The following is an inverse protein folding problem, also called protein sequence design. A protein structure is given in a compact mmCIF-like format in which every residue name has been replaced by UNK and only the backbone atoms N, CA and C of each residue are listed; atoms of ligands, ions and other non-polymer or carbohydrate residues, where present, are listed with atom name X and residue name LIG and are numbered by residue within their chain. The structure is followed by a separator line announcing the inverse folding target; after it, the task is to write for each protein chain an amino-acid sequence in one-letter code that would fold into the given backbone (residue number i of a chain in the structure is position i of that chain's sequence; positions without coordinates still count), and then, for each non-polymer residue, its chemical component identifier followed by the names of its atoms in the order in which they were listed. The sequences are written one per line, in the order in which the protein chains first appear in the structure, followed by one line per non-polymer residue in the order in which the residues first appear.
data_IF_658586375248
#
_entry.id   IF_658586375248
#
_cell.length_a   1.000
_cell.length_b   1.000
_cell.length_c   1.000
_cell.angle_alpha   90.00
_cell.angle_beta   90.00
_cell.angle_gamma   90.00
#
_symmetry.space_group_name_H-M   'P 1'
#
loop_
_entity.id
_entity.type
_entity.pdbx_description
1 polymer ?
#
# COMPACT_ATOMS: atom_id res chain seq x y z
N UNK A 1 -11.78 0.15 74.27
CA UNK A 1 -12.48 0.59 73.03
C UNK A 1 -11.57 0.87 72.27
N UNK A 2 -11.26 0.12 71.11
CA UNK A 2 -10.01 0.75 69.70
C UNK A 2 -11.03 0.38 68.88
N UNK A 3 -10.52 1.83 67.94
CA UNK A 3 -11.68 1.89 66.55
C UNK A 3 -10.84 0.55 65.74
N UNK A 4 -11.39 -0.10 64.44
CA UNK A 4 -11.13 -0.93 63.86
C UNK A 4 -10.84 0.00 62.66
N UNK A 5 -9.25 0.29 61.81
CA UNK A 5 -9.44 1.00 60.71
C UNK A 5 -8.97 -0.44 59.66
N UNK A 6 -10.22 0.09 59.26
CA UNK A 6 -10.42 -0.89 57.45
C UNK A 6 -9.79 0.09 56.39
N UNK A 7 -8.81 -0.39 56.20
CA UNK A 7 -8.55 0.14 55.16
C UNK A 7 -8.68 -0.46 53.93
N UNK A 8 -9.67 0.22 53.50
CA UNK A 8 -10.43 -0.15 51.58
C UNK A 8 -9.31 0.03 51.27
N UNK A 9 -8.30 -0.53 50.55
CA UNK A 9 -7.39 -0.45 49.21
C UNK A 9 -8.51 -0.41 48.24
N UNK A 10 -8.88 -0.01 47.91
CA UNK A 10 -9.54 0.72 46.06
C UNK A 10 -8.20 0.35 45.31
N UNK A 11 -8.00 -0.55 44.87
CA UNK A 11 -7.02 -0.87 43.76
C UNK A 11 -7.57 -0.48 42.40
N UNK A 12 -7.19 1.16 41.84
CA UNK A 12 -7.70 1.56 40.66
C UNK A 12 -6.77 0.48 39.63
N UNK A 13 -7.26 -0.34 39.16
CA UNK A 13 -7.24 -0.99 37.72
C UNK A 13 -7.72 0.08 37.10
N UNK A 14 -6.71 1.18 36.57
CA UNK A 14 -6.43 1.58 35.43
C UNK A 14 -6.59 0.19 34.15
N UNK A 15 -7.69 0.38 33.48
CA UNK A 15 -8.61 -0.63 32.41
C UNK A 15 -7.50 0.53 31.51
N UNK A 16 -6.43 0.20 30.92
CA UNK A 16 -6.15 0.87 29.00
C UNK A 16 -7.02 0.26 28.64
N UNK A 17 -8.08 1.06 28.65
CA UNK A 17 -9.26 0.82 27.27
C UNK A 17 -8.01 1.14 25.91
N UNK A 18 -7.26 0.32 25.38
CA UNK A 18 -6.89 0.92 24.72
C UNK A 18 -7.79 1.22 23.09
N UNK A 19 -7.51 2.74 22.91
CA UNK A 19 -8.33 3.42 22.32
C UNK A 19 -8.51 2.65 20.64
N UNK A 20 -9.35 1.91 20.40
CA UNK A 20 -9.89 0.56 19.12
C UNK A 20 -9.46 2.27 17.92
N UNK A 21 -9.09 1.46 17.07
CA UNK A 21 -8.01 2.75 15.93
C UNK A 21 -8.18 1.89 14.52
N UNK A 22 -8.02 1.96 13.18
CA UNK A 22 -7.54 1.79 12.21
C UNK A 22 -6.51 2.68 11.76
N UNK A 23 -5.19 1.92 11.41
CA UNK A 23 -4.26 2.64 10.46
C UNK A 23 -4.27 2.28 9.14
N UNK A 24 -3.80 2.64 7.98
CA UNK A 24 -3.72 2.13 6.73
C UNK A 24 -2.33 2.91 6.26
N UNK A 25 -1.53 1.68 5.78
CA UNK A 25 0.05 1.98 5.73
C UNK A 25 0.36 1.61 4.33
N UNK A 26 1.23 1.71 3.82
CA UNK A 26 1.84 1.30 2.73
C UNK A 26 1.68 -0.58 2.46
N UNK A 27 2.16 -0.92 1.33
CA UNK A 27 2.61 -2.52 1.20
C UNK A 27 3.73 -3.02 1.88
N UNK A 28 4.73 -1.84 1.97
CA UNK A 28 6.00 -2.23 2.41
C UNK A 28 6.16 -2.12 3.72
N UNK A 29 5.14 -1.73 4.73
CA UNK A 29 5.10 -1.77 5.93
C UNK A 29 5.34 -3.11 6.42
N UNK A 30 6.08 -3.72 7.75
CA UNK A 30 6.66 -4.21 8.73
C UNK A 30 6.10 -3.73 10.12
N UNK A 31 5.79 -4.74 10.95
CA UNK A 31 5.67 -4.06 12.51
C UNK A 31 7.26 -3.95 13.03
N UNK A 32 8.23 -4.31 12.93
CA UNK A 32 9.74 -3.60 12.89
C UNK A 32 10.22 -2.34 12.24
N UNK A 33 9.14 -1.66 10.89
CA UNK A 33 9.52 -0.55 10.45
C UNK A 33 8.36 0.46 11.07
N UNK A 34 8.73 1.33 12.45
CA UNK A 34 7.99 2.18 12.82
C UNK A 34 7.95 3.47 12.03
N UNK A 35 8.86 3.41 11.07
CA UNK A 35 8.57 4.57 10.08
C UNK A 35 8.05 4.64 8.76
N UNK A 36 6.97 3.78 8.71
CA UNK A 36 6.43 3.43 7.12
C UNK A 36 5.48 4.76 7.55
N UNK A 37 5.22 5.51 6.44
CA UNK A 37 4.66 6.49 6.33
C UNK A 37 2.59 6.00 6.22
N UNK A 38 2.08 6.78 7.01
CA UNK A 38 0.80 6.66 6.72
C UNK A 38 0.28 7.26 5.62
N UNK A 39 -0.42 6.42 5.27
CA UNK A 39 -0.78 6.85 3.63
C UNK A 39 -2.32 7.74 3.49
N UNK A 40 -1.82 9.43 3.87
CA UNK A 40 -3.70 9.75 3.84
C UNK A 40 -4.10 10.12 2.51
N UNK A 41 -3.14 10.37 1.33
CA UNK A 41 -3.20 10.54 -0.46
C UNK A 41 -2.64 10.26 -1.37
N UNK A 42 -3.30 8.77 -1.54
CA UNK A 42 -1.86 8.27 -2.55
C UNK A 42 -1.98 8.53 -4.27
N UNK A 43 -1.24 8.83 -4.54
CA UNK A 43 -1.25 8.87 -6.02
C UNK A 43 -1.18 7.12 -6.70
N UNK A 44 -2.81 7.19 -7.65
CA UNK A 44 -2.60 5.80 -8.42
C UNK A 44 -2.55 6.45 -9.76
N UNK A 45 -1.91 5.20 -10.41
CA UNK A 45 -1.90 5.32 -12.24
C UNK A 45 -3.29 4.26 -12.62
N UNK A 46 -3.80 4.92 -13.57
CA UNK A 46 -5.01 4.02 -13.95
C UNK A 46 -4.57 2.79 -14.99
N UNK A 47 -4.82 1.88 -15.21
CA UNK A 47 -4.69 0.61 -15.63
C UNK A 47 -3.82 -0.29 -14.17
N UNK A 48 -3.63 0.49 -13.12
CA UNK A 48 -2.68 -0.44 -12.61
C UNK A 48 -3.07 -0.90 -10.85
N UNK A 49 -2.43 -1.85 -10.10
CA UNK A 49 -3.02 -2.18 -8.75
C UNK A 49 -1.83 -0.88 -8.08
N UNK A 50 -3.08 -0.95 -6.73
CA UNK A 50 -2.27 -0.09 -5.41
C UNK A 50 -2.36 -0.95 -4.09
N UNK A 51 -1.51 -1.12 -3.48
CA UNK A 51 -2.00 -1.99 -2.04
C UNK A 51 -1.66 -1.25 -0.96
N UNK A 52 -2.78 -1.82 0.27
CA UNK A 52 -1.91 -1.07 1.09
C UNK A 52 -2.35 -2.39 2.50
N UNK A 53 -1.62 -1.76 3.66
CA UNK A 53 -2.07 -2.68 4.77
C UNK A 53 -3.22 -1.98 5.35
N UNK A 54 -4.13 -2.50 5.72
CA UNK A 54 -5.13 -2.27 7.01
C UNK A 54 -4.81 -2.92 8.43
N UNK A 55 -4.71 -1.79 9.31
CA UNK A 55 -4.21 -2.59 11.01
C UNK A 55 -5.28 -2.07 12.09
N UNK A 56 -5.47 -3.01 12.25
CA UNK A 56 -6.87 -2.95 13.22
C UNK A 56 -5.56 -2.54 14.76
N UNK A 57 -6.41 -2.07 15.64
CA UNK A 57 -5.58 -1.33 16.60
C UNK A 57 -7.07 -1.48 17.51
N UNK A 58 -6.26 -2.19 19.44
CA UNK A 58 -7.24 -1.92 20.19
C UNK A 58 -8.62 -3.45 20.31
N UNK A 59 -8.57 -3.90 19.27
CA UNK A 59 -9.54 -4.99 19.27
C UNK A 59 -9.21 -6.15 19.06
N UNK A 60 -9.71 -7.46 19.64
CA UNK A 60 -9.28 -8.71 19.75
C UNK A 60 -10.60 -9.83 18.04
N UNK A 61 -11.79 -8.88 18.13
CA UNK A 61 -12.33 -8.89 16.76
C UNK A 61 -13.13 -8.28 16.00
N UNK A 62 -13.63 -7.85 15.30
CA UNK A 62 -14.23 -6.88 14.15
C UNK A 62 -14.94 -7.11 12.86
N UNK A 63 -15.58 -6.25 12.37
CA UNK A 63 -15.86 -6.61 11.10
C UNK A 63 -15.46 -4.88 10.17
N UNK A 64 -14.73 -5.42 8.78
CA UNK A 64 -14.54 -4.71 8.28
C UNK A 64 -15.29 -4.50 6.41
N UNK A 65 -16.06 -3.56 6.27
CA UNK A 65 -16.41 -2.91 5.02
C UNK A 65 -15.55 -1.82 4.11
N UNK A 66 -15.83 -1.79 2.84
CA UNK A 66 -15.25 -1.14 2.00
C UNK A 66 -15.96 -0.22 0.59
N UNK A 67 -15.55 1.14 0.84
CA UNK A 67 -16.59 2.10 0.28
C UNK A 67 -15.99 2.95 -0.50
N UNK A 68 -16.19 3.02 -2.12
CA UNK A 68 -15.42 4.20 -2.46
C UNK A 68 -16.58 5.72 -2.93
N UNK A 69 -16.07 6.27 -2.79
CA UNK A 69 -16.98 7.45 -3.54
C UNK A 69 -16.60 8.87 -4.57
N UNK A 70 -17.03 8.88 -5.69
CA UNK A 70 -18.08 7.65 -6.22
C UNK A 70 -17.66 5.84 -6.35
N UNK A 71 -18.92 5.41 -5.76
CA UNK A 71 -18.95 3.97 -6.13
C UNK A 71 -18.03 3.61 -7.36
N UNK A 72 -17.51 2.27 -7.78
CA UNK A 72 -17.30 1.69 -9.35
C UNK A 72 -15.88 2.44 -9.16
N UNK A 73 -16.00 3.13 -8.86
CA UNK A 73 -14.38 4.10 -8.86
C UNK A 73 -13.45 3.24 -8.98
N UNK A 74 -13.09 1.65 -8.42
CA UNK A 74 -11.88 0.96 -7.73
C UNK A 74 -12.78 -0.55 -8.22
N UNK A 75 -12.05 -1.31 -8.58
CA UNK A 75 -12.21 -2.86 -8.10
C UNK A 75 -11.21 -3.18 -6.67
N UNK A 76 -11.92 -3.50 -5.73
CA UNK A 76 -11.27 -3.79 -3.99
C UNK A 76 -11.27 -5.05 -4.35
N UNK A 77 -10.01 -5.75 -3.79
CA UNK A 77 -10.13 -7.26 -2.86
C UNK A 77 -9.26 -6.90 -1.54
N UNK A 78 -9.71 -7.44 -0.66
CA UNK A 78 -9.34 -7.92 0.71
C UNK A 78 -8.97 -8.86 0.70
N UNK A 79 -7.42 -9.10 1.37
CA UNK A 79 -7.12 -10.64 1.77
C UNK A 79 -6.48 -10.58 2.88
N UNK A 80 -6.76 -12.11 4.00
CA UNK A 80 -6.49 -12.09 4.90
C UNK A 80 -4.53 -12.51 4.97
N UNK A 81 -4.36 -12.86 5.53
CA UNK A 81 -2.75 -13.31 6.23
C UNK A 81 -2.30 -14.26 5.35
N UNK A 82 -2.89 -15.36 4.64
CA UNK A 82 -2.72 -16.69 3.76
C UNK A 82 -3.09 -16.46 2.15
N UNK A 83 -3.25 -14.72 2.52
CA UNK A 83 -3.66 -14.38 0.80
C UNK A 83 -4.16 -14.67 0.18
N UNK A 84 -5.80 -15.01 0.96
CA UNK A 84 -6.49 -15.93 0.58
C UNK A 84 -8.01 -14.27 0.62
N UNK A 85 -8.80 -14.34 -0.60
CA UNK A 85 -9.83 -13.06 -0.51
C UNK A 85 -10.86 -13.57 0.53
N UNK A 86 -10.78 -12.28 1.09
CA UNK A 86 -12.27 -12.16 1.99
C UNK A 86 -13.25 -11.86 1.17
N UNK A 87 -14.14 -12.43 2.07
CA UNK A 87 -15.68 -11.77 1.27
C UNK A 87 -15.96 -10.10 1.84
N UNK A 88 -16.12 -9.97 -0.30
CA UNK A 88 -16.65 -8.06 -0.12
C UNK A 88 -17.70 -7.88 -0.84
N UNK A 89 -18.63 -6.71 -0.33
CA UNK A 89 -17.41 -5.43 0.19
C UNK A 89 -17.44 -5.53 1.62
N UNK A 90 -18.13 -6.06 2.54
CA UNK A 90 -17.82 -6.48 4.18
C UNK A 90 -17.75 -8.05 4.45
N UNK A 91 -16.35 -8.35 5.28
CA UNK A 91 -15.94 -9.18 6.08
C UNK A 91 -16.47 -9.17 7.58
N UNK A 92 -17.04 -10.14 8.12
CA UNK A 92 -17.53 -10.10 9.37
C UNK A 92 -16.55 -10.88 10.27
N UNK A 93 -16.66 -10.79 11.33
CA UNK A 93 -15.88 -11.40 12.61
C UNK A 93 -14.21 -11.99 12.30
N UNK A 94 -13.79 -11.27 12.23
CA UNK A 94 -11.92 -10.86 11.61
C UNK A 94 -11.22 -10.62 12.71
N UNK A 95 -9.87 -11.42 12.67
CA UNK A 95 -9.59 -11.56 14.16
C UNK A 95 -8.06 -11.15 14.00
N UNK A 96 -7.71 -10.75 12.00
CA UNK A 96 -6.38 -10.84 11.63
C UNK A 96 -5.66 -9.57 12.11
N UNK A 97 -4.77 -9.92 12.35
CA UNK A 97 -3.96 -8.02 12.46
C UNK A 97 -3.71 -7.06 12.07
N UNK A 98 -3.65 -7.86 10.66
CA UNK A 98 -3.18 -7.07 9.36
C UNK A 98 -3.56 -7.72 8.33
N UNK A 99 -4.62 -7.03 7.74
CA UNK A 99 -5.29 -7.15 6.41
C UNK A 99 -4.62 -6.64 4.58
N UNK A 100 -4.42 -7.36 3.56
CA UNK A 100 -3.79 -6.69 2.76
C UNK A 100 -4.97 -6.45 1.71
N UNK A 101 -5.26 -4.57 1.53
CA UNK A 101 -6.19 -4.22 0.73
C UNK A 101 -5.26 -3.60 -0.50
N UNK A 102 -5.90 -4.39 -1.80
CA UNK A 102 -5.48 -4.87 -3.26
C UNK A 102 -6.65 -3.48 -3.92
N UNK A 103 -6.08 -2.90 -4.36
CA UNK A 103 -7.10 -1.76 -5.24
C UNK A 103 -7.05 -1.67 -6.56
N UNK A 104 -7.31 -2.09 -7.68
CA UNK A 104 -7.54 -1.82 -8.77
C UNK A 104 -8.03 -0.68 -9.22
N UNK A 105 -7.46 0.26 -10.09
CA UNK A 105 -7.96 1.25 -10.65
C UNK A 105 -7.96 0.99 -12.57
N UNK A 106 -9.34 1.37 -13.12
CA UNK A 106 -9.57 0.97 -14.39
C UNK A 106 -8.70 1.82 -14.99
N UNK A 107 -8.39 1.12 -15.74
CA UNK A 107 -7.88 2.12 -17.13
C UNK A 107 -8.16 3.32 -18.24
N UNK A 108 -9.82 3.72 -18.36
CA UNK A 108 -10.75 4.80 -18.03
C UNK A 108 -11.01 5.47 -16.93
N UNK A 109 -10.46 4.93 -15.83
CA UNK A 109 -11.28 5.38 -14.49
C UNK A 109 -10.79 7.23 -14.68
N UNK A 110 -11.87 8.50 -14.20
CA UNK A 110 -11.51 9.55 -14.22
C UNK A 110 -10.24 10.10 -13.58
N UNK A 111 -9.54 11.36 -14.25
CA UNK A 111 -8.50 12.17 -12.84
C UNK A 111 -9.20 12.68 -12.30
N UNK A 112 -9.39 12.43 -10.91
CA UNK A 112 -9.57 12.75 -9.82
C UNK A 112 -9.57 12.68 -8.64
N UNK A 113 -10.02 13.36 -7.30
CA UNK A 113 -9.48 12.79 -6.10
C UNK A 113 -10.97 11.94 -5.84
N UNK A 114 -10.67 10.71 -5.44
CA UNK A 114 -12.05 9.87 -5.04
C UNK A 114 -11.19 9.76 -3.51
N UNK A 115 -13.13 9.15 -2.77
CA UNK A 115 -12.37 8.29 -1.55
C UNK A 115 -12.70 7.29 -1.73
N UNK A 116 -11.68 6.52 -0.92
CA UNK A 116 -11.94 5.23 -0.36
C UNK A 116 -11.72 4.95 0.85
N UNK A 117 -13.08 4.28 1.61
CA UNK A 117 -13.02 4.15 3.20
C UNK A 117 -13.03 2.71 3.37
N UNK A 118 -12.06 2.69 4.76
CA UNK A 118 -12.18 1.34 5.71
C UNK A 118 -12.59 1.59 6.33
N UNK A 119 -13.77 1.07 6.62
CA UNK A 119 -15.33 1.31 7.74
C UNK A 119 -14.84 0.02 8.74
N UNK A 120 -14.88 -0.18 9.66
CA UNK A 120 -14.46 -1.13 10.55
C UNK A 120 -15.47 -0.70 11.49
N UNK A 121 -16.20 -2.28 11.93
CA UNK A 121 -17.06 -1.93 13.27
C UNK A 121 -16.51 -2.72 14.62
N UNK A 122 -16.39 -2.08 15.49
CA UNK A 122 -15.54 -2.92 16.46
C UNK A 122 -16.50 -2.94 17.61
N UNK A 123 -17.10 -4.40 17.96
CA UNK A 123 -17.87 -4.29 19.42
C UNK A 123 -19.27 -3.58 19.07
N UNK A 124 -19.56 -2.34 19.60
CA UNK A 124 -20.46 -1.35 19.65
C UNK A 124 -20.33 0.12 18.73
N UNK A 125 -19.42 0.02 17.78
CA UNK A 125 -19.44 1.85 17.37
C UNK A 125 -18.72 1.09 15.92
N UNK A 126 -18.30 2.14 15.19
CA UNK A 126 -18.15 2.00 13.66
C UNK A 126 -17.16 3.29 13.88
N UNK A 127 -15.79 2.63 13.15
CA UNK A 127 -14.47 4.01 12.96
C UNK A 127 -14.22 3.76 11.34
N UNK A 128 -14.47 4.73 10.56
CA UNK A 128 -14.26 5.11 9.11
C UNK A 128 -13.06 6.05 9.04
N UNK A 129 -12.12 5.13 8.20
CA UNK A 129 -11.06 5.77 8.16
C UNK A 129 -11.20 5.96 6.43
N UNK A 130 -11.25 7.87 5.76
CA UNK A 130 -11.32 8.27 4.76
C UNK A 130 -9.40 8.44 3.97
N UNK A 131 -9.78 7.29 2.68
CA UNK A 131 -8.30 7.58 2.03
C UNK A 131 -8.53 8.51 0.93
N UNK A 132 -7.87 9.63 0.67
CA UNK A 132 -8.06 10.52 -0.58
C UNK A 132 -7.46 9.96 -1.66
N UNK A 133 -7.70 9.14 -2.16
CA UNK A 133 -7.18 8.25 -3.47
C UNK A 133 -6.99 9.40 -4.58
N UNK A 134 -5.84 9.47 -5.24
CA UNK A 134 -5.33 10.51 -6.36
C UNK A 134 -5.30 9.56 -7.86
N UNK A 135 -6.21 9.66 -8.50
CA UNK A 135 -6.34 8.92 -9.42
C UNK A 135 -5.78 9.79 -10.77
N UNK A 136 -4.47 9.37 -11.41
CA UNK A 136 -3.83 10.41 -11.86
C UNK A 136 -4.02 10.03 -13.52
N UNK A 137 -3.24 10.50 -14.17
CA UNK A 137 -3.51 10.52 -15.94
C UNK A 137 -2.58 9.57 -16.12
N UNK A 138 -1.27 9.41 -15.77
CA UNK A 138 -0.49 8.02 -15.61
C UNK A 138 -1.12 6.99 -16.07
N UNK A 139 -1.35 6.08 -17.20
CA UNK A 139 -1.85 4.64 -17.37
C UNK A 139 -0.55 4.00 -17.50
N UNK A 140 -0.91 2.93 -16.71
CA UNK A 140 -0.03 1.97 -16.82
C UNK A 140 -0.10 0.78 -18.37
N UNK A 141 0.72 0.36 -18.76
CA UNK A 141 0.52 -0.80 -20.52
C UNK A 141 -0.17 -1.86 -19.74
N UNK A 142 -0.90 -2.68 -20.82
CA UNK A 142 -1.32 -3.79 -20.16
C UNK A 142 -0.95 -4.72 -20.95
N UNK A 143 0.75 -4.65 -21.25
CA UNK A 143 1.34 -6.00 -21.88
C UNK A 143 2.14 -6.21 -19.87
N UNK A 144 2.52 -7.34 -19.94
CA UNK A 144 2.89 -7.82 -18.49
C UNK A 144 4.44 -7.18 -18.64
N UNK A 145 4.70 -6.80 -17.43
CA UNK A 145 6.11 -5.87 -17.30
C UNK A 145 7.08 -6.91 -16.92
N UNK A 146 8.36 -6.83 -17.09
CA UNK A 146 9.28 -7.51 -16.70
C UNK A 146 9.53 -7.12 -15.03
N UNK A 147 10.51 -7.63 -14.31
CA UNK A 147 11.37 -7.26 -13.35
C UNK A 147 12.30 -6.25 -13.43
N UNK A 148 12.20 -5.74 -12.10
CA UNK A 148 13.28 -4.45 -12.14
C UNK A 148 14.63 -4.32 -12.71
N UNK A 149 14.97 -6.17 -12.42
CA UNK A 149 16.16 -6.89 -12.78
C UNK A 149 16.18 -7.06 -14.44
N UNK A 150 15.07 -7.48 -14.43
CA UNK A 150 14.93 -7.34 -16.00
C UNK A 150 15.24 -6.05 -16.96
N UNK A 151 14.45 -5.22 -16.62
CA UNK A 151 14.28 -3.61 -16.94
C UNK A 151 15.82 -3.15 -16.79
N UNK A 152 16.33 -3.50 -16.07
CA UNK A 152 17.41 -2.54 -15.76
C UNK A 152 18.78 -2.97 -16.16
N UNK A 153 18.86 -4.40 -15.95
CA UNK A 153 20.35 -4.82 -16.34
C UNK A 153 19.82 -6.31 -17.31
N UNK A 154 18.67 -6.60 -18.16
CA UNK A 154 18.89 -7.22 -19.33
C UNK A 154 18.78 -8.82 -18.72
N UNK A 155 18.62 -8.81 -17.91
CA UNK A 155 18.95 -10.01 -17.05
C UNK A 155 17.56 -10.49 -16.67
N UNK A 156 17.42 -12.24 -17.26
CA UNK A 156 16.12 -13.07 -17.10
C UNK A 156 16.02 -12.38 -15.65
N UNK A 157 14.81 -13.35 -15.48
CA UNK A 157 13.88 -13.43 -14.07
C UNK A 157 14.88 -13.15 -12.76
N UNK A 158 14.88 -12.63 -12.03
CA UNK A 158 16.05 -12.69 -10.68
C UNK A 158 15.29 -13.40 -9.72
N UNK A 159 15.91 -14.17 -8.99
CA UNK A 159 15.50 -15.23 -8.00
C UNK A 159 15.52 -14.15 -6.96
N UNK A 160 15.55 -12.97 -6.57
CA UNK A 160 14.51 -12.04 -6.04
C UNK A 160 13.17 -11.95 -6.32
N UNK A 161 12.43 -13.05 -6.41
CA UNK A 161 11.02 -13.05 -6.52
C UNK A 161 9.87 -12.60 -5.19
N UNK A 162 9.51 -11.31 -5.43
CA UNK A 162 8.65 -11.49 -4.57
C UNK A 162 7.37 -12.04 -4.59
N UNK A 163 6.75 -13.08 -3.76
CA UNK A 163 5.20 -13.50 -3.70
C UNK A 163 4.10 -12.13 -3.72
N UNK A 164 3.11 -12.75 -4.46
CA UNK A 164 1.93 -11.81 -4.44
C UNK A 164 1.66 -10.27 -4.86
N UNK A 165 0.88 -9.70 -4.10
CA UNK A 165 0.56 -8.54 -4.82
C UNK A 165 1.56 -7.52 -5.08
N UNK A 166 2.87 -7.14 -4.30
CA UNK A 166 3.99 -6.25 -4.18
C UNK A 166 4.64 -6.45 -5.40
N UNK A 167 4.93 -8.22 -6.36
CA UNK A 167 5.50 -7.86 -7.27
C UNK A 167 5.09 -7.91 -8.63
N UNK A 168 3.67 -7.77 -8.59
CA UNK A 168 3.06 -7.28 -9.84
C UNK A 168 3.17 -6.16 -9.82
N UNK A 169 2.58 -5.47 -9.06
CA UNK A 169 2.79 -3.95 -8.74
C UNK A 169 4.34 -3.25 -8.89
N UNK A 170 5.50 -4.17 -8.64
CA UNK A 170 6.75 -3.63 -9.56
C UNK A 170 6.87 -4.27 -10.88
N UNK A 171 6.33 -5.27 -11.40
CA UNK A 171 6.50 -5.66 -12.84
C UNK A 171 5.19 -3.94 -13.47
N UNK A 172 4.31 -3.84 -12.87
CA UNK A 172 3.37 -2.58 -13.50
C UNK A 172 4.00 -1.57 -13.66
N UNK A 173 5.26 -0.86 -12.58
CA UNK A 173 6.04 -0.03 -12.46
C UNK A 173 7.42 -0.25 -13.39
N UNK A 174 7.53 -1.43 -13.84
CA UNK A 174 8.76 -1.17 -14.59
C UNK A 174 8.28 -1.22 -16.25
N UNK A 175 6.46 -1.74 -16.60
CA UNK A 175 6.20 -1.86 -17.45
C UNK A 175 6.01 -0.27 -18.18
N UNK A 176 5.86 0.62 -17.24
CA UNK A 176 5.53 1.56 -16.99
C UNK A 176 6.50 2.22 -17.47
N UNK A 177 7.73 2.19 -16.95
CA UNK A 177 9.34 3.08 -17.20
C UNK A 177 9.94 2.66 -18.65
N UNK A 178 9.43 1.29 -19.27
CA UNK A 178 9.53 1.06 -20.41
C UNK A 178 8.13 1.53 -21.56
N UNK A 179 7.57 2.00 -21.21
CA UNK A 179 6.65 2.95 -22.00
C UNK A 179 7.25 4.62 -22.12
N UNK A 180 7.63 4.21 -21.22
CA UNK A 180 8.06 6.25 -20.60
C UNK A 180 9.92 6.39 -21.97
N UNK A 181 10.08 5.21 -22.28
CA UNK A 181 11.49 5.03 -23.37
C UNK A 181 11.52 5.94 -24.20
N UNK A 182 10.31 5.91 -25.36
CA UNK A 182 10.74 6.92 -26.36
C UNK A 182 10.58 8.67 -26.40
N UNK A 183 10.19 8.94 -24.85
CA UNK A 183 9.98 10.33 -24.99
C UNK A 183 11.07 10.70 -24.14
N UNK A 184 11.80 9.62 -22.48
CA UNK A 184 12.53 10.86 -22.02
C UNK A 184 14.07 10.14 -22.10
N UNK A 185 14.05 9.12 -23.45
CA UNK A 185 15.20 8.00 -23.46
C UNK A 185 15.76 7.50 -22.37
N UNK A 186 15.84 5.61 -22.58
CA UNK A 186 16.60 4.76 -21.72
C UNK A 186 17.24 5.39 -20.78
N UNK A 187 18.84 5.59 -21.38
CA UNK A 187 19.43 6.27 -20.49
C UNK A 187 19.37 7.15 -18.94
N UNK A 188 18.63 7.96 -19.45
CA UNK A 188 17.87 9.17 -18.50
C UNK A 188 17.07 8.77 -17.80
N UNK A 189 15.64 7.50 -18.04
CA UNK A 189 15.03 6.74 -17.17
C UNK A 189 15.76 5.79 -16.32
N UNK A 190 16.48 4.85 -16.87
CA UNK A 190 17.65 3.69 -16.01
C UNK A 190 18.54 4.73 -14.93
N UNK A 191 18.95 5.77 -15.34
CA UNK A 191 19.73 6.82 -14.35
C UNK A 191 18.81 7.50 -12.95
N UNK A 192 17.64 8.04 -13.40
CA UNK A 192 16.78 8.67 -12.45
C UNK A 192 16.53 7.66 -11.41
N UNK A 193 15.82 6.01 -12.39
CA UNK A 193 15.54 5.27 -11.50
C UNK A 193 16.21 4.38 -10.64
N UNK A 194 17.73 4.20 -10.83
CA UNK A 194 18.39 3.62 -9.71
C UNK A 194 18.90 4.62 -8.84
N UNK A 195 18.89 5.50 -9.46
CA UNK A 195 19.23 6.61 -7.88
C UNK A 195 18.03 6.96 -6.85
N UNK A 196 16.74 6.62 -7.62
CA UNK A 196 15.98 6.31 -6.51
C UNK A 196 15.85 5.27 -5.51
N UNK A 197 15.98 3.96 -6.08
CA UNK A 197 16.28 2.85 -5.87
C UNK A 197 17.53 3.29 -5.09
N UNK A 198 18.37 4.00 -4.89
CA UNK A 198 19.39 4.07 -3.84
C UNK A 198 20.92 2.97 -4.33
N UNK A 199 20.77 3.64 -5.33
CA UNK A 199 22.01 2.81 -5.83
C UNK A 199 23.25 3.84 -6.48
N UNK A 200 24.52 3.77 -6.43
CA UNK A 200 25.12 4.89 -6.71
C UNK A 200 25.56 5.11 -8.66
N UNK A 201 24.93 3.72 -9.05
CA UNK A 201 25.58 3.94 -10.83
C UNK A 201 24.44 2.40 -10.95
N UNK A 202 24.02 2.38 -12.29
CA UNK A 202 23.17 1.12 -12.79
C UNK A 202 23.92 -0.19 -13.22
N UNK A 203 25.51 0.04 -13.15
CA UNK A 203 26.80 -1.35 -13.15
C UNK A 203 26.29 -1.83 -11.74
N UNK A 204 26.58 -1.16 -10.42
CA UNK A 204 26.24 -0.78 -9.33
C UNK A 204 25.36 -1.80 -8.73
N UNK A 205 24.33 -1.21 -9.24
CA UNK A 205 22.65 -1.86 -9.25
C UNK A 205 22.48 -3.21 -9.91
N UNK A 206 23.25 -3.51 -10.99
CA UNK A 206 23.05 -5.02 -11.43
C UNK A 206 23.86 -6.05 -11.28
N UNK A 207 25.19 -5.29 -10.07
CA UNK A 207 26.13 -6.47 -9.69
C UNK A 207 25.22 -6.97 -8.09
N UNK A 208 24.88 -6.39 -7.54
CA UNK A 208 23.78 -6.44 -6.42
C UNK A 208 22.23 -6.08 -6.21
N UNK A 209 21.45 -6.37 -7.02
CA UNK A 209 20.32 -6.12 -7.24
C UNK A 209 19.60 -6.27 -5.94
N UNK A 210 19.19 -5.45 -4.96
CA UNK A 210 18.51 -5.27 -3.97
C UNK A 210 17.21 -4.41 -4.43
N UNK A 211 15.99 -5.00 -3.83
CA UNK A 211 14.86 -4.10 -3.63
C UNK A 211 15.03 -2.80 -2.61
N UNK A 212 14.46 -1.81 -3.01
CA UNK A 212 14.69 -0.86 -1.91
C UNK A 212 14.02 -0.49 -0.77
N UNK A 213 13.88 -0.27 0.04
CA UNK A 213 13.53 0.09 1.42
C UNK A 213 11.74 1.07 0.78
N UNK A 214 10.67 0.53 1.33
CA UNK A 214 9.66 0.95 1.09
C UNK A 214 9.43 2.55 0.31
N UNK A 215 10.01 3.46 1.54
CA UNK A 215 10.17 4.58 1.77
C UNK A 215 11.22 5.00 -0.17
N UNK A 216 12.22 4.42 -0.50
CA UNK A 216 12.97 4.24 -1.92
C UNK A 216 12.34 4.35 -2.81
N UNK A 217 10.98 2.69 -2.91
CA UNK A 217 10.18 2.73 -3.53
C UNK A 217 9.02 3.14 -4.13
N UNK A 218 8.54 3.92 -3.08
CA UNK A 218 7.21 5.12 -3.27
C UNK A 218 7.72 6.44 -3.91
N UNK A 219 8.83 6.98 -3.58
CA UNK A 219 9.68 7.89 -4.25
C UNK A 219 9.72 8.11 -5.88
N UNK A 220 10.38 6.02 -6.10
CA UNK A 220 10.20 5.82 -7.37
C UNK A 220 9.06 5.67 -8.21
N UNK A 221 7.55 5.47 -7.35
CA UNK A 221 6.51 5.15 -8.01
C UNK A 221 6.05 6.66 -8.09
N UNK A 222 6.28 7.65 -7.23
CA UNK A 222 5.95 8.81 -7.43
C UNK A 222 6.24 9.50 -8.69
N UNK A 223 7.72 9.09 -8.64
CA UNK A 223 8.77 9.81 -9.95
C UNK A 223 8.01 9.10 -11.50
N UNK A 224 7.90 8.31 -11.52
CA UNK A 224 7.13 7.27 -12.89
C UNK A 224 5.79 8.11 -13.39
N UNK A 225 4.91 8.31 -11.89
CA UNK A 225 3.55 8.74 -12.08
C UNK A 225 3.85 10.10 -12.84
N UNK A 226 4.22 10.88 -11.98
CA UNK A 226 4.59 12.24 -12.38
C UNK A 226 5.44 12.57 -14.04
N UNK A 227 6.19 11.89 -14.28
CA UNK A 227 6.25 11.93 -15.47
C UNK A 227 5.61 11.19 -16.73
N UNK A 228 4.86 10.44 -16.15
CA UNK A 228 4.30 9.99 -17.15
C UNK A 228 3.05 10.70 -17.64
N UNK A 229 2.67 11.76 -17.09
CA UNK A 229 1.72 13.02 -17.32
C UNK A 229 1.64 13.12 -18.60
N UNK A 230 0.66 13.39 -19.19
CA UNK A 230 0.55 14.01 -20.60
C UNK A 230 1.04 15.26 -20.52
N UNK A 231 1.62 15.65 -21.98
CA UNK A 231 2.42 17.55 -22.15
C UNK A 231 0.87 18.03 -22.12
N UNK A 232 0.51 19.04 -21.29
CA UNK A 232 0.20 19.79 -21.34
C UNK A 232 0.31 20.93 -22.57
#
# INVERSE_FOLDING_TARGET
MRPSAVLSLLSLLALHASAQTVEIRSEFWTPTLTSAREVISPAVARNAFTTFRVIPKGATKYNLCIAANPDDVFKVTVYGPDNKPLPFPCADDLTEPVLTLDVWTPADASVARTRLEAQMWFDDRWIIYPLEVRVQDARVPEKRGESWSGYLCGKPESAVARTGTSERNYRQDAAMARSLEPRLGRETLVREIVTRLGAPTPEAWCKAPRMPSGESYLKLRDYLYSVAQPVQ
#
